data_IF_634318984258
#
_entry.id   IF_634318984258
#
_cell.length_a   1.000
_cell.length_b   1.000
_cell.length_c   1.000
_cell.angle_alpha   90.00
_cell.angle_beta   90.00
_cell.angle_gamma   90.00
#
_symmetry.space_group_name_H-M   'P 1'
#
loop_
_entity.id
_entity.type
_entity.pdbx_description
1 polymer ?
#
# COMPACT_ATOMS: atom_id res chain seq x y z
N UNK A 1 19.67 10.34 -2.31
CA UNK A 1 19.94 8.51 -2.76
C UNK A 1 19.33 8.36 -1.47
N UNK A 2 18.52 6.84 -1.52
CA UNK A 2 17.58 6.03 -0.94
C UNK A 2 17.93 5.10 -0.48
N UNK A 3 18.15 5.17 0.76
CA UNK A 3 18.79 3.86 1.91
C UNK A 3 18.05 2.06 0.96
N UNK A 4 19.06 1.20 0.58
CA UNK A 4 18.20 0.22 0.09
C UNK A 4 17.44 -0.89 1.36
N UNK A 5 16.34 -1.13 1.13
CA UNK A 5 15.47 -1.78 1.77
C UNK A 5 16.15 -2.98 2.68
N UNK A 6 16.46 -2.78 4.19
CA UNK A 6 17.33 -3.98 4.85
C UNK A 6 16.75 -5.24 4.52
N UNK A 7 15.57 -5.21 4.19
CA UNK A 7 15.20 -6.89 4.01
C UNK A 7 15.69 -7.03 3.02
N UNK A 8 15.78 -6.53 1.53
CA UNK A 8 16.27 -6.74 0.33
C UNK A 8 17.68 -7.18 0.26
N UNK A 9 18.60 -6.24 1.21
CA UNK A 9 20.05 -6.69 1.36
C UNK A 9 20.16 -8.26 2.09
N UNK A 10 18.97 -8.30 3.22
CA UNK A 10 18.95 -9.41 4.09
C UNK A 10 18.81 -10.82 3.47
N UNK A 11 17.24 -10.50 2.64
CA UNK A 11 17.24 -11.52 2.13
C UNK A 11 17.29 -12.19 0.65
N UNK A 12 17.76 -11.06 -0.39
CA UNK A 12 17.58 -11.06 -1.73
C UNK A 12 16.19 -10.51 -2.47
N UNK A 13 15.10 -10.98 -1.68
CA UNK A 13 13.62 -10.50 -1.89
C UNK A 13 13.32 -9.23 -1.64
N UNK A 14 12.37 -8.95 -2.74
CA UNK A 14 11.38 -7.98 -2.05
C UNK A 14 10.09 -7.92 -1.36
N UNK A 15 10.27 -6.97 -0.41
CA UNK A 15 9.59 -6.84 0.51
C UNK A 15 7.79 -6.56 -0.01
N UNK A 16 6.67 -6.79 0.71
CA UNK A 16 5.65 -6.05 -0.23
C UNK A 16 5.50 -4.33 0.56
N UNK A 17 6.17 -3.57 1.05
CA UNK A 17 6.31 -2.01 1.34
C UNK A 17 7.55 -1.60 1.02
N UNK A 18 8.24 -2.38 -0.09
CA UNK A 18 9.49 -2.10 -0.51
C UNK A 18 9.19 -1.18 -1.75
N UNK A 19 9.66 0.43 -1.20
CA UNK A 19 9.25 1.29 -2.53
C UNK A 19 8.30 1.89 -1.70
N UNK A 20 7.74 1.83 -0.54
CA UNK A 20 6.77 3.25 -0.03
C UNK A 20 6.56 4.43 0.25
N UNK A 21 8.03 4.22 0.43
CA UNK A 21 9.43 5.40 1.28
C UNK A 21 9.13 6.87 -0.30
N UNK A 22 9.21 5.60 -1.36
CA UNK A 22 9.68 6.62 -2.37
C UNK A 22 8.22 6.86 -3.03
N UNK A 23 7.60 5.89 -3.29
CA UNK A 23 6.02 6.29 -3.46
C UNK A 23 5.27 7.60 -2.99
N UNK A 24 4.99 7.23 -1.55
CA UNK A 24 4.78 8.47 -0.96
C UNK A 24 5.47 9.54 -1.17
N UNK A 25 6.80 9.74 -1.28
CA UNK A 25 7.83 11.10 -1.31
C UNK A 25 7.06 11.66 -3.12
N UNK A 26 6.86 11.33 -4.05
CA UNK A 26 6.09 11.06 -5.44
C UNK A 26 4.53 11.46 -5.05
N UNK A 27 3.97 10.65 -4.49
CA UNK A 27 2.49 11.03 -3.95
C UNK A 27 2.61 12.93 -3.36
N UNK A 28 3.26 13.14 -2.69
CA UNK A 28 3.25 14.25 -1.94
C UNK A 28 3.82 15.31 -2.95
N UNK A 29 4.48 14.93 -3.67
CA UNK A 29 4.88 16.39 -5.33
C UNK A 29 3.59 15.89 -6.57
N UNK A 30 2.97 15.31 -6.05
CA UNK A 30 1.67 15.18 -7.06
C UNK A 30 1.79 14.38 -8.17
N UNK A 31 3.06 13.04 -8.19
CA UNK A 31 3.30 12.40 -9.19
C UNK A 31 2.88 11.06 -8.91
N UNK A 32 1.28 11.20 -9.16
CA UNK A 32 0.36 10.06 -8.90
C UNK A 32 0.74 8.57 -9.47
N UNK A 33 1.37 8.37 -10.97
CA UNK A 33 1.85 7.54 -12.01
C UNK A 33 3.09 7.12 -11.83
N UNK A 34 4.15 7.86 -11.39
CA UNK A 34 5.14 7.91 -10.55
C UNK A 34 5.10 6.84 -9.39
N UNK A 35 4.32 7.31 -8.61
CA UNK A 35 3.88 6.32 -6.93
C UNK A 35 3.69 5.20 -7.10
N UNK A 36 2.53 4.95 -8.48
CA UNK A 36 1.94 3.57 -8.92
C UNK A 36 2.85 2.70 -9.46
N UNK A 37 4.12 3.21 -10.28
CA UNK A 37 5.39 2.49 -10.75
C UNK A 37 6.20 1.79 -9.58
N UNK A 38 6.15 2.66 -8.29
CA UNK A 38 7.43 2.14 -7.37
C UNK A 38 6.12 1.33 -5.90
N UNK A 39 5.36 1.71 -6.06
CA UNK A 39 4.12 0.64 -5.07
C UNK A 39 2.75 0.94 -5.46
N UNK A 40 2.54 -0.05 -6.36
CA UNK A 40 1.04 0.09 -7.08
C UNK A 40 0.09 -0.27 -5.39
N UNK A 41 0.57 -1.34 -4.63
CA UNK A 41 -0.73 -1.62 -3.35
C UNK A 41 -0.71 -0.97 -2.59
N UNK A 42 0.87 0.05 -2.36
CA UNK A 42 0.25 1.41 -1.94
C UNK A 42 -0.87 2.09 -2.22
N UNK A 43 -0.70 2.47 -3.74
CA UNK A 43 -1.77 3.61 -4.00
C UNK A 43 -3.26 2.86 -4.05
N UNK A 44 -3.29 1.36 -4.12
CA UNK A 44 -4.70 1.01 -3.99
C UNK A 44 -5.13 0.78 -2.10
N UNK A 45 -3.97 0.89 -1.18
CA UNK A 45 -4.54 0.86 0.08
C UNK A 45 -4.92 2.41 0.22
N UNK A 46 -4.16 3.88 -0.40
CA UNK A 46 -4.86 4.82 -0.31
C UNK A 46 -6.20 5.44 -0.07
N UNK A 47 -7.49 4.82 -0.95
CA UNK A 47 -8.93 5.02 -1.02
C UNK A 47 -9.18 4.48 0.34
N UNK A 48 -8.95 3.12 0.99
CA UNK A 48 -9.25 2.31 1.96
C UNK A 48 -8.79 3.47 3.53
N UNK A 49 -7.54 3.86 2.86
CA UNK A 49 -7.15 4.76 4.31
C UNK A 49 -7.68 5.95 4.49
N UNK A 50 -8.00 6.69 3.33
CA UNK A 50 -8.86 7.88 3.47
C UNK A 50 -10.24 7.84 4.09
N UNK A 51 -10.50 6.39 3.75
CA UNK A 51 -12.14 6.29 4.22
C UNK A 51 -12.21 6.08 5.58
N UNK A 52 -11.33 4.97 5.79
CA UNK A 52 -10.96 5.14 7.60
C UNK A 52 -10.58 6.10 8.44
N UNK A 53 -9.83 7.30 7.58
CA UNK A 53 -9.60 8.24 8.59
C UNK A 53 -10.50 9.15 8.58
N UNK A 54 -11.51 9.21 7.29
CA UNK A 54 -12.90 10.12 7.38
C UNK A 54 -13.88 9.36 8.03
N UNK A 55 -14.27 8.67 8.03
CA UNK A 55 -14.77 7.64 9.13
C UNK A 55 -14.54 8.27 10.59
N UNK A 56 -13.62 7.74 10.85
CA UNK A 56 -12.68 7.77 12.30
C UNK A 56 -12.69 9.40 12.99
N UNK A 57 -12.90 10.63 11.62
CA UNK A 57 -12.72 11.84 11.89
C UNK A 57 -13.86 12.38 12.00
N UNK A 58 -14.97 12.11 11.22
CA UNK A 58 -15.99 12.67 11.56
C UNK A 58 -16.46 12.90 12.50
N UNK A 59 -17.22 11.49 13.59
CA UNK A 59 -17.44 11.58 14.84
C UNK A 59 -17.03 12.51 15.57
N UNK A 60 -15.48 12.92 15.76
CA UNK A 60 -14.72 13.30 16.64
C UNK A 60 -14.95 15.12 16.30
N UNK A 61 -15.09 15.55 14.99
CA UNK A 61 -15.80 17.12 14.57
C UNK A 61 -17.47 17.34 14.92
N UNK A 62 -18.25 15.88 14.43
CA UNK A 62 -19.34 16.57 14.39
C UNK A 62 -20.03 15.88 15.68
N UNK A 63 -19.58 15.25 16.85
CA UNK A 63 -20.34 14.60 17.90
C UNK A 63 -21.51 13.34 17.46
N UNK A 64 -21.55 13.42 16.28
CA UNK A 64 -22.33 12.34 15.78
C UNK A 64 -22.02 10.55 15.87
N UNK A 65 -22.10 10.10 16.19
CA UNK A 65 -21.65 8.45 16.53
C UNK A 65 -22.00 8.55 14.49
N UNK A 66 -21.30 8.39 13.62
CA UNK A 66 -21.56 8.23 12.04
C UNK A 66 -21.20 6.24 12.60
N UNK A 67 -22.03 5.15 11.75
CA UNK A 67 -21.65 4.02 11.93
C UNK A 67 -20.49 3.72 11.57
N UNK A 68 -19.57 3.06 12.71
CA UNK A 68 -17.93 2.49 12.33
C UNK A 68 -18.80 1.13 11.53
N UNK A 69 -18.20 1.59 10.00
CA UNK A 69 -18.13 0.02 9.39
C UNK A 69 -16.95 -0.62 10.01
N UNK A 70 -17.89 -1.61 10.64
CA UNK A 70 -17.12 -3.03 10.94
C UNK A 70 -16.48 -3.45 9.96
N UNK A 71 -15.54 -3.56 9.64
CA UNK A 71 -14.79 -3.80 9.18
C UNK A 71 -14.72 -5.43 9.42
N UNK A 72 -15.60 -6.13 8.42
CA UNK A 72 -15.53 -8.00 8.77
C UNK A 72 -14.63 -8.16 8.68
N UNK A 73 -14.30 -9.10 9.68
CA UNK A 73 -12.91 -9.66 10.23
C UNK A 73 -12.96 -10.91 8.32
N UNK A 74 -13.55 -11.11 7.52
CA UNK A 74 -13.41 -11.36 5.94
C UNK A 74 -12.85 -10.25 4.96
N UNK A 75 -13.21 -9.08 5.41
CA UNK A 75 -12.61 -7.63 4.20
C UNK A 75 -10.71 -7.71 5.11
N UNK A 76 -10.42 -8.17 6.45
CA UNK A 76 -8.46 -8.19 6.33
C UNK A 76 -8.22 -9.44 6.00
N UNK A 77 -9.33 -10.51 5.70
CA UNK A 77 -8.64 -11.87 4.97
C UNK A 77 -8.42 -11.56 3.74
N UNK A 78 -9.27 -10.97 2.87
CA UNK A 78 -8.99 -10.23 1.46
C UNK A 78 -7.87 -9.14 1.27
N UNK A 79 -7.95 -8.45 2.02
CA UNK A 79 -6.82 -7.69 2.13
C UNK A 79 -5.21 -7.86 2.12
N UNK A 80 -5.12 -9.42 3.27
CA UNK A 80 -4.23 -10.39 3.19
C UNK A 80 -3.66 -10.86 2.35
N UNK A 81 -5.08 -11.61 1.38
CA UNK A 81 -5.30 -12.41 0.33
C UNK A 81 -4.33 -11.73 -0.83
N UNK A 82 -4.80 -10.16 -0.89
CA UNK A 82 -4.33 -9.28 -2.00
C UNK A 82 -2.96 -8.96 -2.02
N UNK A 83 -2.12 -8.70 -0.61
CA UNK A 83 -1.03 -8.59 -0.23
C UNK A 83 0.06 -9.44 -0.20
N UNK A 84 -0.83 -10.91 -0.24
CA UNK A 84 -0.02 -12.23 -0.42
C UNK A 84 0.24 -12.55 -2.11
N UNK A 85 -0.89 -12.23 -2.81
CA UNK A 85 -1.00 -12.34 -3.91
C UNK A 85 0.20 -11.35 -4.60
N UNK A 86 0.04 -10.06 -4.21
CA UNK A 86 1.08 -8.97 -4.90
C UNK A 86 2.48 -9.59 -4.79
N UNK A 87 2.81 -9.65 -3.09
CA UNK A 87 3.72 -10.32 -2.89
C UNK A 87 4.45 -11.51 -3.97
N UNK A 88 3.38 -12.15 -3.90
CA UNK A 88 3.90 -13.48 -4.89
C UNK A 88 4.50 -13.03 -6.22
N UNK A 89 3.46 -12.24 -6.81
CA UNK A 89 3.66 -11.72 -8.22
C UNK A 89 4.81 -10.64 -8.75
N UNK A 90 5.70 -10.03 -7.36
CA UNK A 90 6.55 -9.28 -7.72
C UNK A 90 7.46 -9.82 -7.64
N UNK A 91 7.76 -10.88 -6.93
CA UNK A 91 8.83 -12.15 -6.58
C UNK A 91 9.31 -12.95 -7.73
N UNK A 92 7.78 -13.40 -8.52
CA UNK A 92 7.98 -14.05 -9.62
C UNK A 92 8.46 -13.11 -11.11
N UNK A 93 9.95 -13.78 -11.61
CA UNK A 93 10.67 -12.82 -12.60
C UNK A 93 10.20 -13.36 -14.02
N UNK A 94 8.58 -13.33 -14.02
CA UNK A 94 7.85 -13.48 -15.53
C UNK A 94 7.51 -11.70 -15.97
N UNK A 95 8.34 -11.52 -17.30
CA UNK A 95 7.05 -10.11 -17.78
C UNK A 95 5.91 -10.16 -18.14
N UNK A 96 5.26 -9.62 -17.23
CA UNK A 96 5.72 -8.23 -17.42
C UNK A 96 5.71 -7.51 -16.18
N UNK A 97 5.91 -8.23 -15.17
CA UNK A 97 6.62 -7.45 -13.68
C UNK A 97 7.95 -7.24 -13.14
N UNK A 98 8.60 -7.59 -14.06
CA UNK A 98 10.43 -6.73 -14.01
C UNK A 98 9.76 -5.86 -13.58
N UNK A 99 8.93 -4.64 -14.76
CA UNK A 99 8.79 -3.26 -14.01
C UNK A 99 7.95 -3.00 -12.84
N UNK A 100 8.10 -3.60 -11.76
CA UNK A 100 7.01 -3.06 -10.31
C UNK A 100 8.51 -3.12 -9.00
N UNK A 101 9.76 -3.85 -10.27
CA UNK A 101 10.89 -3.55 -9.48
C UNK A 101 11.79 -2.48 -9.79
N UNK A 102 11.79 -1.53 -8.61
CA UNK A 102 12.87 -0.42 -9.36
C UNK A 102 14.25 -0.82 -8.94
#
# INVERSE_FOLDING_TARGET
>A
LYPPSPFRTLTGLYCPGCGTLRGLHQLLHGNLWAAFGLNPLMVLSLPYLIYSYICYSLPVFTGRKVSQIFIKPAWIWWMLKIILAYWILRNIPFAPFSWLAP
#
